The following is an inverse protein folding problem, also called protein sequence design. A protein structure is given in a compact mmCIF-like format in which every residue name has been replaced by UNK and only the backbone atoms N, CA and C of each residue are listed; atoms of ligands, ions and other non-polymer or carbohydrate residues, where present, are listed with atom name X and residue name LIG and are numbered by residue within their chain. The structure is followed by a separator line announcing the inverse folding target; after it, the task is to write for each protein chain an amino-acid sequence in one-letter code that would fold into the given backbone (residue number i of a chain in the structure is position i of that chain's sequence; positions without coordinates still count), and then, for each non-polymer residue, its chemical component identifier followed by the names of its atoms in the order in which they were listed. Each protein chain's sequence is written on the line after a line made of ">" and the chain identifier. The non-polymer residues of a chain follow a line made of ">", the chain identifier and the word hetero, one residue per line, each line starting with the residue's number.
data_IF_090177708031
#
_entry.id   IF_090177708031
#
_cell.length_a   1.000
_cell.length_b   1.000
_cell.length_c   1.000
_cell.angle_alpha   90.00
_cell.angle_beta   90.00
_cell.angle_gamma   90.00
#
_symmetry.space_group_name_H-M   'P 1'
#
loop_
_entity.id
_entity.type
_entity.pdbx_description
1 polymer ?
#
# COMPACT_ATOMS: atom_id res chain seq x y z
N UNK A 1 19.93 -5.86 -18.13
CA UNK A 1 18.65 -6.03 -18.66
C UNK A 1 18.17 -4.96 -19.37
N UNK A 2 17.00 -4.12 -18.87
CA UNK A 2 16.91 -2.83 -19.57
C UNK A 2 17.52 -1.56 -18.74
N UNK A 3 17.83 -0.74 -19.49
CA UNK A 3 18.24 0.37 -18.95
C UNK A 3 17.02 1.91 -18.43
N UNK A 4 17.15 2.54 -17.64
CA UNK A 4 16.22 2.87 -17.06
C UNK A 4 16.81 4.43 -17.75
N UNK A 5 16.06 4.93 -18.18
CA UNK A 5 16.28 6.43 -19.10
C UNK A 5 15.75 7.41 -17.83
N UNK A 6 15.14 7.39 -16.99
CA UNK A 6 14.20 8.54 -15.96
C UNK A 6 13.62 7.39 -15.20
N UNK A 7 13.81 8.80 -13.89
CA UNK A 7 12.63 8.53 -12.80
C UNK A 7 11.98 9.26 -12.65
N UNK A 8 10.75 9.13 -12.25
CA UNK A 8 9.48 10.11 -12.80
C UNK A 8 8.26 9.50 -10.99
N UNK A 9 8.21 10.91 -10.31
CA UNK A 9 7.59 10.23 -8.94
C UNK A 9 6.31 10.75 -9.34
N UNK A 10 5.46 9.68 -9.21
CA UNK A 10 3.90 9.29 -9.18
C UNK A 10 2.69 8.85 -8.09
N UNK A 11 2.55 9.89 -7.14
CA UNK A 11 1.74 9.68 -6.31
C UNK A 11 2.28 8.63 -5.38
N UNK A 12 2.55 7.95 -5.16
CA UNK A 12 2.85 6.98 -3.76
C UNK A 12 3.95 5.73 -4.19
N UNK A 13 4.05 6.11 -5.65
CA UNK A 13 5.15 5.22 -5.89
C UNK A 13 6.27 6.06 -7.45
N UNK A 14 7.75 5.68 -7.33
CA UNK A 14 8.38 5.96 -8.30
C UNK A 14 8.16 4.94 -9.85
N UNK A 15 8.33 5.30 -10.90
CA UNK A 15 8.11 5.06 -12.30
C UNK A 15 9.82 5.24 -12.66
N UNK A 16 10.13 4.22 -13.51
CA UNK A 16 11.27 4.23 -14.26
C UNK A 16 10.48 4.71 -15.88
N UNK A 17 11.38 5.27 -16.24
CA UNK A 17 11.32 5.68 -18.11
C UNK A 17 11.66 4.26 -18.49
N UNK A 18 11.64 3.15 -19.30
CA UNK A 18 12.29 2.02 -19.84
C UNK A 18 11.80 1.74 -21.31
N UNK A 19 12.25 1.84 -22.43
CA UNK A 19 11.99 1.82 -23.57
C UNK A 19 11.81 0.53 -23.76
N UNK A 20 10.67 -0.80 -24.83
CA UNK A 20 10.89 -1.82 -24.98
C UNK A 20 10.28 -2.87 -23.59
N UNK A 21 10.07 -2.26 -22.57
CA UNK A 21 9.92 -3.35 -21.47
C UNK A 21 8.58 -3.57 -21.84
N UNK A 22 8.21 -5.04 -21.59
CA UNK A 22 6.76 -5.63 -22.31
C UNK A 22 5.49 -5.69 -21.37
N UNK A 23 5.90 -4.80 -20.26
CA UNK A 23 4.61 -4.57 -19.18
C UNK A 23 4.74 -2.85 -19.10
N UNK A 24 5.02 -1.93 -19.74
CA UNK A 24 5.18 0.03 -19.89
C UNK A 24 4.28 0.04 -20.44
N UNK A 25 3.60 0.78 -19.80
CA UNK A 25 2.57 1.64 -20.30
C UNK A 25 3.15 2.50 -21.94
N UNK A 26 1.53 3.13 -22.36
CA UNK A 26 2.03 4.27 -23.54
C UNK A 26 3.21 5.16 -23.69
N UNK A 27 3.49 5.46 -22.16
CA UNK A 27 4.27 5.85 -22.06
C UNK A 27 5.82 5.88 -21.67
N UNK A 28 5.73 4.69 -21.69
CA UNK A 28 7.10 3.87 -21.49
C UNK A 28 7.61 3.82 -19.93
N UNK A 29 6.54 4.13 -18.83
CA UNK A 29 6.21 3.95 -17.81
C UNK A 29 6.24 2.68 -16.92
N UNK A 30 7.04 2.06 -16.38
CA UNK A 30 7.24 0.68 -15.32
C UNK A 30 7.72 1.24 -13.75
N UNK A 31 6.86 0.19 -13.12
CA UNK A 31 7.59 0.64 -11.60
C UNK A 31 8.81 0.36 -11.47
N UNK A 32 9.64 1.46 -10.76
CA UNK A 32 10.83 1.28 -10.87
C UNK A 32 11.53 0.19 -9.68
N UNK A 33 10.56 -0.22 -8.61
CA UNK A 33 10.84 -1.65 -7.91
C UNK A 33 10.76 -2.68 -9.11
N UNK A 34 9.76 -2.51 -9.58
CA UNK A 34 9.89 -3.99 -10.70
C UNK A 34 10.99 -3.95 -11.48
N UNK A 35 11.77 -2.43 -12.17
CA UNK A 35 12.53 -3.07 -12.93
C UNK A 35 13.67 -3.15 -12.09
N UNK A 36 13.89 -2.87 -10.90
CA UNK A 36 15.22 -3.19 -10.19
C UNK A 36 15.11 -4.41 -10.01
N UNK A 37 14.22 -5.00 -9.59
CA UNK A 37 14.16 -6.60 -9.37
C UNK A 37 14.33 -7.46 -10.48
N UNK A 38 13.77 -7.26 -11.98
CA UNK A 38 14.24 -8.05 -12.94
C UNK A 38 15.61 -7.59 -13.28
N UNK A 39 16.02 -6.76 -13.53
CA UNK A 39 17.63 -6.77 -13.87
C UNK A 39 18.30 -6.98 -12.63
N UNK A 40 17.83 -7.36 -11.47
CA UNK A 40 18.79 -8.11 -10.45
C UNK A 40 18.67 -9.67 -10.97
N UNK A 41 17.42 -10.03 -11.02
CA UNK A 41 17.18 -11.76 -11.21
C UNK A 41 17.90 -11.87 -12.98
N UNK A 42 18.11 -10.53 -14.08
CA UNK A 42 18.16 -11.24 -15.26
C UNK A 42 17.12 -11.53 -16.23
N UNK A 43 15.57 -11.38 -15.50
CA UNK A 43 14.27 -12.32 -15.78
C UNK A 43 13.62 -11.04 -16.14
N UNK A 44 12.22 -11.20 -16.64
CA UNK A 44 10.79 -10.79 -16.22
C UNK A 44 9.87 -10.99 -15.50
N UNK A 45 8.93 -10.58 -14.23
CA UNK A 45 8.41 -11.33 -13.21
C UNK A 45 7.38 -11.90 -13.89
N UNK A 46 7.14 -13.34 -13.67
CA UNK A 46 5.57 -13.59 -14.15
C UNK A 46 4.71 -12.83 -13.84
N UNK A 47 3.22 -13.02 -14.45
CA UNK A 47 2.16 -12.59 -13.89
C UNK A 47 1.77 -12.78 -12.41
N UNK A 48 1.71 -13.59 -11.71
CA UNK A 48 1.66 -13.90 -10.45
C UNK A 48 2.45 -13.63 -9.31
N UNK A 49 4.04 -12.51 -9.85
CA UNK A 49 4.65 -12.14 -8.73
C UNK A 49 4.48 -10.92 -8.84
N UNK A 50 4.98 -10.50 -7.44
CA UNK A 50 4.92 -9.11 -7.18
C UNK A 50 5.75 -9.17 -6.40
N UNK A 51 6.61 -7.82 -6.38
CA UNK A 51 8.18 -7.23 -5.50
C UNK A 51 7.25 -6.26 -4.32
N UNK A 52 7.45 -6.96 -3.26
CA UNK A 52 7.25 -6.59 -1.60
C UNK A 52 8.07 -5.26 -1.22
N UNK A 53 8.07 -4.36 -0.66
CA UNK A 53 8.87 -3.73 0.02
C UNK A 53 8.88 -4.23 1.31
N UNK A 54 10.21 -4.67 1.91
CA UNK A 54 10.25 -5.08 3.52
C UNK A 54 9.92 -4.23 4.25
N UNK A 55 10.26 -2.76 4.12
CA UNK A 55 10.20 -1.33 5.50
C UNK A 55 9.06 -1.31 5.20
N UNK A 56 7.96 -1.41 3.67
CA UNK A 56 6.67 -0.90 3.40
C UNK A 56 6.54 0.75 2.83
N UNK A 57 8.28 1.10 2.77
CA UNK A 57 8.54 2.47 2.44
C UNK A 57 8.74 2.27 0.38
N UNK A 58 7.89 2.33 -0.01
CA UNK A 58 7.43 2.65 -1.42
C UNK A 58 8.42 3.40 -2.32
N UNK A 59 9.63 4.26 -1.59
CA UNK A 59 10.31 5.20 -2.43
C UNK A 59 11.80 4.34 -2.02
N UNK A 60 12.03 3.16 -1.36
CA UNK A 60 13.32 2.73 -1.01
C UNK A 60 13.19 1.61 -1.71
N UNK A 61 13.63 1.16 -2.95
CA UNK A 61 13.96 0.62 -4.00
C UNK A 61 14.99 -0.66 -3.95
N UNK A 62 15.93 0.10 -3.08
CA UNK A 62 17.43 -0.46 -2.83
C UNK A 62 16.58 -2.38 -2.75
N UNK A 63 17.68 -3.15 -3.62
CA UNK A 63 17.58 -4.63 -4.12
C UNK A 63 17.54 -5.17 -2.41
N UNK A 64 17.87 -4.97 -1.54
CA UNK A 64 18.17 -5.65 -0.10
C UNK A 64 16.61 -4.88 0.48
N UNK A 65 16.16 -4.52 0.30
CA UNK A 65 14.85 -3.91 0.67
C UNK A 65 13.54 -4.84 -0.31
N UNK A 66 13.76 -5.17 -0.84
CA UNK A 66 13.16 -5.61 -2.47
C UNK A 66 12.93 -7.72 -2.13
N UNK A 67 11.33 -7.95 -2.15
CA UNK A 67 11.24 -9.39 -2.43
C UNK A 67 9.95 -9.50 -3.05
N UNK A 68 10.21 -10.90 -3.98
CA UNK A 68 9.35 -11.39 -5.01
C UNK A 68 8.70 -12.34 -4.42
N UNK A 69 7.32 -12.19 -3.92
CA UNK A 69 6.11 -13.00 -3.44
C UNK A 69 5.20 -13.25 -4.26
N UNK A 70 4.58 -14.34 -4.51
CA UNK A 70 3.52 -14.52 -4.93
C UNK A 70 2.38 -13.61 -4.82
N UNK A 71 1.27 -13.34 -5.53
CA UNK A 71 0.12 -12.76 -5.38
C UNK A 71 -0.46 -13.08 -3.67
N UNK A 72 -0.57 -14.22 -3.63
CA UNK A 72 -1.29 -15.13 -2.66
C UNK A 72 -0.71 -15.04 -1.94
N UNK A 73 0.58 -14.91 -1.47
CA UNK A 73 1.57 -14.73 -0.63
C UNK A 73 1.60 -13.63 0.12
N UNK A 74 1.80 -12.46 -0.73
CA UNK A 74 1.82 -11.18 -0.55
C UNK A 74 0.40 -10.88 0.18
N UNK A 75 -0.99 -11.12 -0.48
CA UNK A 75 -2.21 -10.87 0.22
C UNK A 75 -2.48 -11.87 1.80
N UNK A 76 -1.62 -12.60 1.98
CA UNK A 76 -1.88 -13.28 2.91
C UNK A 76 -0.77 -12.52 3.94
N UNK A 77 0.47 -11.64 4.16
CA UNK A 77 0.94 -10.97 4.56
C UNK A 77 0.75 -9.81 5.08
N UNK A 78 -0.17 -8.94 4.25
CA UNK A 78 -1.13 -8.11 4.30
C UNK A 78 -2.08 -8.27 5.22
N UNK A 79 -3.09 -9.65 4.82
CA UNK A 79 -3.81 -10.25 5.90
C UNK A 79 -3.93 -10.33 7.03
N UNK A 80 -2.60 -10.51 7.46
CA UNK A 80 -1.88 -11.06 8.99
C UNK A 80 -1.70 -9.53 9.56
N UNK A 81 -1.03 -8.50 8.75
CA UNK A 81 -1.26 -7.01 9.08
C UNK A 81 -2.67 -6.80 9.45
N UNK A 82 -3.58 -6.39 8.48
CA UNK A 82 -4.88 -5.99 9.11
C UNK A 82 -5.51 -6.74 10.31
N UNK A 83 -5.11 -7.92 10.33
CA UNK A 83 -6.10 -8.49 11.35
C UNK A 83 -5.49 -8.27 12.72
N UNK A 84 -4.04 -7.69 12.88
CA UNK A 84 -4.26 -6.56 14.37
C UNK A 84 -4.85 -5.44 14.90
N UNK A 85 -5.53 -5.74 15.73
CA UNK A 85 -6.04 -5.08 16.58
C UNK A 85 -5.82 -4.31 17.91
N UNK A 86 -6.31 -2.54 17.65
CA UNK A 86 -5.24 -2.21 18.53
C UNK A 86 -6.74 -1.46 19.02
N UNK A 87 -6.35 -0.91 20.79
CA UNK A 87 -7.51 -0.38 21.18
C UNK A 87 -7.58 1.04 21.32
N UNK A 88 -9.25 1.28 21.35
CA UNK A 88 -9.61 2.42 20.47
C UNK A 88 -10.72 2.69 21.96
N UNK A 89 -10.99 4.50 21.83
CA UNK A 89 -12.26 5.17 22.63
C UNK A 89 -13.48 5.80 21.75
N UNK A 90 -14.48 5.07 21.87
CA UNK A 90 -15.64 5.77 20.64
C UNK A 90 -15.91 7.53 21.40
N UNK A 91 -15.45 8.01 20.24
CA UNK A 91 -15.77 9.38 20.50
C UNK A 91 -17.11 9.84 20.96
N UNK A 92 -18.07 9.48 20.65
CA UNK A 92 -19.27 9.48 20.74
C UNK A 92 -20.18 8.97 22.11
N UNK A 93 -19.57 7.96 22.81
CA UNK A 93 -20.21 7.20 24.28
C UNK A 93 -19.07 6.91 24.77
N UNK A 94 -17.69 6.90 24.71
CA UNK A 94 -16.50 6.70 25.60
C UNK A 94 -16.49 5.47 25.49
N UNK A 95 -16.75 4.33 24.97
CA UNK A 95 -16.95 3.07 25.65
C UNK A 95 -15.31 2.79 24.84
N UNK A 96 -14.68 1.87 25.97
CA UNK A 96 -12.80 1.31 24.97
C UNK A 96 -13.52 0.06 24.31
N UNK A 97 -12.75 0.01 22.90
CA UNK A 97 -13.21 -1.45 21.85
C UNK A 97 -11.72 -1.57 21.05
N UNK A 98 -11.95 -2.65 20.23
CA UNK A 98 -11.09 -2.99 19.75
C UNK A 98 -11.18 -2.83 18.31
N UNK A 99 -10.39 -2.53 17.45
CA UNK A 99 -10.29 -2.26 15.71
C UNK A 99 -9.51 -3.05 14.98
N UNK A 100 -9.33 -3.42 13.95
CA UNK A 100 -8.54 -3.81 13.22
C UNK A 100 -7.87 -2.84 12.66
N UNK A 101 -6.54 -2.73 12.72
CA UNK A 101 -5.37 -1.32 12.42
C UNK A 101 -5.61 -1.18 11.01
N UNK A 102 -6.04 -1.59 10.02
CA UNK A 102 -6.12 -1.58 8.66
C UNK A 102 -7.89 -0.27 8.46
N UNK A 103 -8.59 -0.64 9.45
CA UNK A 103 -9.14 0.34 9.63
C UNK A 103 -9.09 2.19 9.71
N UNK A 104 -8.23 1.94 10.71
CA UNK A 104 -7.62 3.14 11.64
C UNK A 104 -7.36 4.05 10.04
N UNK A 105 -8.09 5.35 9.68
CA UNK A 105 -7.39 6.54 9.06
C UNK A 105 -6.30 7.45 10.31
N UNK A 106 -5.17 7.50 9.47
CA UNK A 106 -4.32 7.68 10.54
C UNK A 106 -4.23 9.53 10.25
N UNK A 107 -5.04 10.14 9.74
CA UNK A 107 -4.95 11.82 9.45
C UNK A 107 -6.65 11.60 10.46
N UNK A 108 -7.68 11.03 10.62
CA UNK A 108 -8.76 10.99 11.49
C UNK A 108 -8.57 10.19 13.23
N UNK A 109 -8.31 11.12 14.17
CA UNK A 109 -7.98 10.85 15.24
C UNK A 109 -9.41 10.21 16.46
N UNK A 110 -10.52 10.25 15.76
CA UNK A 110 -12.15 10.02 15.82
C UNK A 110 -12.31 8.62 15.13
N UNK A 111 -12.74 7.54 16.56
CA UNK A 111 -13.30 6.69 16.15
C UNK A 111 -14.05 6.25 16.84
N UNK A 112 -15.28 5.58 16.57
CA UNK A 112 -16.28 4.94 16.65
C UNK A 112 -16.29 3.53 16.60
N UNK A 113 -17.67 3.12 18.28
CA UNK A 113 -18.11 1.86 18.51
C UNK A 113 -18.82 1.36 17.34
N UNK A 114 -19.80 1.65 16.89
CA UNK A 114 -20.10 1.94 15.67
C UNK A 114 -20.58 2.82 14.44
N UNK A 115 -21.33 2.13 13.87
CA UNK A 115 -22.21 3.44 12.83
C UNK A 115 -23.26 4.26 13.44
N UNK A 116 -23.86 3.81 14.55
CA UNK A 116 -24.70 4.70 15.20
C UNK A 116 -24.06 5.46 16.06
N UNK A 117 -23.08 5.57 16.83
CA UNK A 117 -22.37 6.21 17.27
C UNK A 117 -21.42 7.55 16.23
N UNK A 118 -21.39 6.95 14.96
CA UNK A 118 -20.51 7.67 14.13
C UNK A 118 -21.71 8.75 13.68
N UNK A 119 -22.57 8.28 13.04
CA UNK A 119 -23.81 9.21 12.55
C UNK A 119 -24.51 10.05 13.76
N UNK A 120 -24.53 9.98 15.17
CA UNK A 120 -24.81 10.89 16.40
C UNK A 120 -24.14 11.90 16.63
N UNK A 121 -22.89 11.50 16.34
CA UNK A 121 -21.29 12.50 16.35
C UNK A 121 -21.49 13.28 15.14
N UNK A 122 -21.95 13.10 14.03
CA UNK A 122 -21.63 13.74 12.28
C UNK A 122 -22.59 14.19 12.74
N UNK A 123 -23.91 13.71 13.00
CA UNK A 123 -25.51 13.96 12.55
C UNK A 123 -25.98 15.29 13.01
N UNK A 124 -25.39 16.05 13.96
CA UNK A 124 -25.29 17.41 14.27
C UNK A 124 -25.05 18.33 13.13
N UNK A 125 -24.03 17.98 12.25
CA UNK A 125 -22.95 18.78 11.67
C UNK A 125 -24.27 18.99 10.21
N UNK A 126 -25.17 18.00 10.14
CA UNK A 126 -25.75 18.33 9.00
C UNK A 126 -27.27 18.57 9.37
N UNK A 127 -27.80 19.32 9.97
CA UNK A 127 -28.72 20.42 10.38
C UNK A 127 -29.16 20.80 8.49
N UNK A 128 -29.99 20.85 7.69
CA UNK A 128 -30.44 20.91 6.48
C UNK A 128 -30.98 22.38 6.69
#
# INVERSE_FOLDING_TARGET
>A
MHKIEKLVKKGKYLYAVVIGHPKATKRNYVLHHRVVMENFLGRYLETDEVVHHKDENTHNNKIENLEVLSKSDHSKLHAKIGRTMIACVCKNCGIKFKKEIRFRNPKNKNTFCSRRCNGKFNGYKRKY
#
